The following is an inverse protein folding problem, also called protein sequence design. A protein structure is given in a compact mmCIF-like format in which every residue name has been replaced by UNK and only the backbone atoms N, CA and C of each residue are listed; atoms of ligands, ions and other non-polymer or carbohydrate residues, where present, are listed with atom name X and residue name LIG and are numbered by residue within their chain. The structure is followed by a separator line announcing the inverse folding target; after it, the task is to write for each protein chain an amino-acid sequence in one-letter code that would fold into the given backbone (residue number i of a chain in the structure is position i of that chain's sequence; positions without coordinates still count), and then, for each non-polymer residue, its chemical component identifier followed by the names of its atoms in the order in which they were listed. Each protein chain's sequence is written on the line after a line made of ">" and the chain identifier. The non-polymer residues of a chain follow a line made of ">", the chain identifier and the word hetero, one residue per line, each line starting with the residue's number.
data_IF_427141719615
#
_entry.id   IF_427141719615
#
_cell.length_a   1.000
_cell.length_b   1.000
_cell.length_c   1.000
_cell.angle_alpha   90.00
_cell.angle_beta   90.00
_cell.angle_gamma   90.00
#
_symmetry.space_group_name_H-M   'P 1'
#
loop_
_entity.id
_entity.type
_entity.pdbx_description
1 polymer ?
#
# COMPACT_ATOMS: atom_id res chain seq x y z
N UNK A 1 -16.69 0.65 -5.55
CA UNK A 1 -16.21 0.84 -4.00
C UNK A 1 -15.19 -0.17 -4.07
N UNK A 2 -14.81 -0.17 -2.86
CA UNK A 2 -13.65 -1.30 -2.56
C UNK A 2 -13.29 -1.47 -0.87
N UNK A 3 -12.69 -2.48 -0.52
CA UNK A 3 -12.71 -2.74 0.84
C UNK A 3 -11.66 -3.26 0.89
N UNK A 4 -10.81 -3.17 2.13
CA UNK A 4 -9.45 -3.70 2.51
C UNK A 4 -9.41 -3.74 4.18
N UNK A 5 -8.99 -4.60 4.48
CA UNK A 5 -8.47 -4.94 6.52
C UNK A 5 -6.93 -6.02 6.25
N UNK A 6 -6.06 -5.44 7.03
CA UNK A 6 -5.30 -6.05 7.61
C UNK A 6 -5.27 -7.45 7.95
N UNK A 7 -4.61 -7.87 8.44
CA UNK A 7 -4.08 -9.32 8.45
C UNK A 7 -5.52 -10.04 9.32
N UNK A 8 -5.12 -9.05 10.71
CA UNK A 8 -6.20 -9.68 11.67
C UNK A 8 -7.59 -9.24 11.76
N UNK A 9 -7.66 -8.03 10.47
CA UNK A 9 -9.10 -7.79 10.63
C UNK A 9 -9.61 -6.29 11.62
N UNK A 10 -8.36 -5.68 12.47
CA UNK A 10 -8.70 -4.69 13.31
C UNK A 10 -9.25 -3.29 12.91
N UNK A 11 -7.95 -3.77 11.63
CA UNK A 11 -7.95 -2.10 10.53
C UNK A 11 -8.61 -2.59 9.58
N UNK A 12 -10.19 -1.74 8.73
CA UNK A 12 -10.69 -2.25 8.16
C UNK A 12 -10.88 -1.04 7.01
N UNK A 13 -10.86 -1.05 5.98
CA UNK A 13 -11.38 0.19 4.96
C UNK A 13 -12.17 0.49 4.13
N UNK A 14 -13.09 1.44 3.62
CA UNK A 14 -13.29 1.48 2.72
C UNK A 14 -12.60 2.65 1.37
N UNK A 15 -12.87 2.31 0.31
CA UNK A 15 -12.53 3.20 -1.27
C UNK A 15 -13.56 3.38 -1.74
N UNK A 16 -14.50 4.88 -1.91
CA UNK A 16 -15.07 5.31 -2.66
C UNK A 16 -14.68 5.53 -4.29
N UNK A 17 -14.00 4.69 -4.92
CA UNK A 17 -13.37 4.87 -6.63
C UNK A 17 -13.47 3.57 -7.08
N UNK A 18 -13.41 3.70 -8.25
CA UNK A 18 -13.06 2.85 -8.86
C UNK A 18 -11.11 2.71 -9.62
N UNK A 19 -10.88 1.18 -9.21
CA UNK A 19 -9.63 1.37 -8.75
C UNK A 19 -9.43 -0.04 -10.28
N UNK A 20 -8.05 0.27 -10.97
CA UNK A 20 -7.36 0.16 -11.80
C UNK A 20 -6.15 0.22 -11.86
N UNK A 21 -5.45 1.04 -11.54
CA UNK A 21 -4.02 0.62 -11.64
C UNK A 21 -3.16 0.70 -10.28
N UNK A 22 -2.08 -0.45 -10.45
CA UNK A 22 -1.08 -0.63 -8.88
C UNK A 22 0.00 -0.28 -9.89
N UNK A 23 0.70 0.20 -8.56
CA UNK A 23 2.08 0.98 -9.20
C UNK A 23 3.34 0.10 -7.91
N UNK A 24 3.60 -0.81 -8.06
CA UNK A 24 5.22 -1.32 -7.84
C UNK A 24 6.52 -0.60 -7.79
N UNK A 25 6.59 -0.61 -6.34
CA UNK A 25 7.58 0.70 -6.07
C UNK A 25 8.97 -0.54 -6.05
N UNK A 26 10.07 -0.60 -6.61
CA UNK A 26 11.34 -1.71 -6.26
C UNK A 26 12.42 -1.32 -5.22
N UNK A 27 12.46 0.13 -4.90
CA UNK A 27 13.44 1.11 -4.03
C UNK A 27 13.89 -0.08 -3.07
N UNK A 28 14.84 0.12 -2.69
CA UNK A 28 15.41 -0.97 -1.27
C UNK A 28 14.67 -0.30 -0.06
N UNK A 29 14.30 0.74 -0.36
CA UNK A 29 13.37 1.29 1.01
C UNK A 29 11.66 0.42 0.93
N UNK A 30 11.53 0.38 -0.50
CA UNK A 30 10.09 -0.48 -0.30
C UNK A 30 10.07 -1.90 -0.37
N UNK A 31 11.14 -2.47 -0.55
CA UNK A 31 11.24 -4.03 0.09
C UNK A 31 11.80 -4.43 1.08
N UNK A 32 12.73 -3.29 1.97
CA UNK A 32 12.87 -3.84 3.09
C UNK A 32 11.38 -3.32 4.12
N UNK A 33 10.95 -3.03 3.89
CA UNK A 33 9.39 -1.85 4.24
C UNK A 33 8.93 -3.16 3.83
N UNK A 34 8.27 -4.17 2.99
CA UNK A 34 7.20 -5.09 2.90
C UNK A 34 8.19 -6.29 2.93
N UNK A 35 9.55 -6.78 3.04
CA UNK A 35 10.29 -7.95 3.02
C UNK A 35 10.11 -8.60 1.97
N UNK A 36 9.59 -8.22 0.75
CA UNK A 36 9.51 -8.73 -0.77
C UNK A 36 10.06 -7.67 -1.51
N UNK A 37 9.89 -8.21 -2.91
CA UNK A 37 10.25 -7.37 -3.68
C UNK A 37 10.21 -6.48 -3.93
N UNK A 38 9.16 -5.49 -3.21
CA UNK A 38 8.86 -4.27 -3.57
C UNK A 38 7.52 -4.24 -2.78
N UNK A 39 6.41 -2.81 -3.15
CA UNK A 39 5.71 -2.58 -2.50
C UNK A 39 4.45 -2.45 -3.34
N UNK A 40 3.31 -2.40 -3.73
CA UNK A 40 2.07 -2.85 -4.45
C UNK A 40 1.36 -1.63 -3.62
N UNK A 41 0.68 -0.59 -4.46
CA UNK A 41 -0.16 0.21 -4.38
C UNK A 41 -1.08 0.32 -5.11
N UNK A 42 -2.31 1.10 -4.84
CA UNK A 42 -2.82 2.05 -5.22
C UNK A 42 -2.71 3.21 -4.61
N UNK A 43 -3.56 4.00 -5.63
CA UNK A 43 -3.30 6.08 -4.83
C UNK A 43 -4.33 6.58 -5.13
N UNK A 44 -5.20 6.72 -3.68
CA UNK A 44 -6.57 7.66 -4.07
C UNK A 44 -6.31 8.74 -3.40
N UNK A 45 -7.52 9.60 -4.03
CA UNK A 45 -7.56 11.15 -3.27
C UNK A 45 -7.73 11.06 -1.72
N UNK A 46 -7.58 11.73 -0.68
CA UNK A 46 -7.72 11.31 0.61
C UNK A 46 -8.94 11.47 1.03
N UNK A 47 -10.39 12.36 0.58
CA UNK A 47 -11.33 11.84 0.53
C UNK A 47 -12.41 11.00 0.42
N UNK A 48 -11.61 10.13 -0.26
CA UNK A 48 -11.67 9.06 -1.10
C UNK A 48 -12.27 7.03 0.19
N UNK A 49 -11.20 7.48 0.73
CA UNK A 49 -11.10 6.76 1.68
C UNK A 49 -11.68 6.77 3.05
N UNK A 50 -12.26 5.82 3.26
CA UNK A 50 -12.94 5.95 4.60
C UNK A 50 -12.34 4.47 5.98
N UNK A 51 -12.06 5.04 7.04
CA UNK A 51 -11.99 4.03 8.06
C UNK A 51 -13.04 3.57 8.36
N UNK A 52 -12.78 2.10 8.41
CA UNK A 52 -14.65 1.53 8.69
C UNK A 52 -14.76 1.18 10.04
N UNK A 53 -13.32 0.95 10.98
CA UNK A 53 -13.04 0.62 12.02
C UNK A 53 -11.43 0.65 12.54
N UNK A 54 -10.51 0.50 13.47
CA UNK A 54 -9.42 0.62 14.32
C UNK A 54 -8.31 1.39 13.72
N UNK A 55 -8.63 2.99 12.97
CA UNK A 55 -7.80 4.14 12.90
C UNK A 55 -7.08 3.78 14.39
N UNK A 56 -7.57 3.96 15.09
CA UNK A 56 -6.61 3.83 16.80
C UNK A 56 -5.76 3.14 16.89
N UNK A 57 -5.61 1.54 15.79
CA UNK A 57 -4.45 0.86 16.11
C UNK A 57 -3.46 0.94 14.84
N UNK A 58 -3.86 1.79 14.59
CA UNK A 58 -2.59 2.47 13.22
C UNK A 58 -1.18 3.00 14.10
N UNK A 59 -0.05 2.34 13.76
CA UNK A 59 0.89 3.11 14.11
C UNK A 59 1.79 3.56 13.15
N UNK A 60 2.21 4.89 13.04
CA UNK A 60 3.49 5.29 12.05
C UNK A 60 4.85 5.05 12.27
N UNK A 61 5.67 5.30 11.60
CA UNK A 61 6.78 5.17 11.73
C UNK A 61 7.81 5.98 10.49
N UNK A 62 8.51 6.94 11.10
CA UNK A 62 9.44 7.94 10.00
C UNK A 62 10.50 7.04 10.35
N UNK A 63 11.02 7.15 8.71
CA UNK A 63 12.61 6.89 8.77
C UNK A 63 13.36 8.14 8.82
N UNK A 64 13.86 7.94 9.55
CA UNK A 64 15.31 9.09 9.64
C UNK A 64 16.17 9.61 8.44
N UNK A 65 16.11 10.82 8.11
CA UNK A 65 16.56 11.12 6.89
C UNK A 65 15.97 10.88 5.80
N UNK A 66 15.18 10.31 5.59
CA UNK A 66 14.64 10.28 4.27
C UNK A 66 12.87 10.35 4.52
N UNK A 67 12.46 10.89 3.73
CA UNK A 67 10.90 10.95 3.00
C UNK A 67 9.64 10.01 3.44
N UNK A 68 10.10 8.83 4.08
CA UNK A 68 9.41 7.98 3.91
C UNK A 68 9.09 7.49 5.54
N UNK A 69 7.44 6.84 5.47
CA UNK A 69 7.08 6.91 6.60
C UNK A 69 6.49 5.48 6.33
N UNK A 70 6.36 4.39 7.49
CA UNK A 70 5.63 3.31 7.55
C UNK A 70 4.45 3.13 8.18
N UNK A 71 3.62 2.57 7.90
CA UNK A 71 2.09 2.36 8.58
C UNK A 71 1.20 1.03 8.53
N UNK A 72 1.23 0.94 9.90
CA UNK A 72 0.75 -0.73 9.93
C UNK A 72 0.21 -0.73 11.02
N UNK A 73 -0.40 -1.72 11.31
CA UNK A 73 -1.75 -2.47 12.30
C UNK A 73 -0.63 -2.35 13.42
N UNK A 74 -0.69 -1.99 14.45
CA UNK A 74 -0.05 -2.54 15.94
C UNK A 74 -0.55 -3.77 16.56
N UNK A 75 -1.40 -4.27 16.13
CA UNK A 75 -1.71 -5.86 16.51
C UNK A 75 -1.26 -6.76 15.90
N UNK A 76 -1.59 -7.03 14.20
CA UNK A 76 -0.36 -8.05 13.41
C UNK A 76 0.81 -7.28 12.52
N UNK A 77 0.97 -6.35 12.47
CA UNK A 77 2.51 -5.90 11.97
C UNK A 77 1.82 -5.41 10.56
N UNK A 78 0.49 -5.74 9.95
CA UNK A 78 0.31 -5.87 8.33
C UNK A 78 0.45 -4.38 7.86
N UNK A 79 1.17 -4.20 6.65
CA UNK A 79 0.82 -2.23 6.35
C UNK A 79 -0.49 -2.32 6.16
N UNK A 80 -0.95 -1.10 6.08
CA UNK A 80 -2.35 -0.47 6.17
C UNK A 80 -2.22 0.79 5.17
N UNK A 81 -3.15 1.53 4.71
CA UNK A 81 -3.17 2.58 4.15
C UNK A 81 -2.36 3.74 5.10
N UNK A 82 -1.80 4.61 3.77
CA UNK A 82 -0.80 5.71 4.96
C UNK A 82 -0.94 6.93 3.55
N UNK A 83 -0.37 8.04 3.92
CA UNK A 83 -0.23 9.00 3.38
C UNK A 83 0.51 9.30 2.63
N UNK A 84 0.58 9.40 0.77
CA UNK A 84 1.31 9.35 -0.36
C UNK A 84 1.63 10.64 -0.15
N UNK A 85 0.95 11.74 0.23
CA UNK A 85 1.13 13.26 -0.39
C UNK A 85 0.23 13.93 0.43
N UNK A 86 0.10 15.28 0.36
CA UNK A 86 -0.67 16.13 1.08
C UNK A 86 -2.23 16.00 0.47
N UNK A 87 -2.21 15.35 -0.53
CA UNK A 87 -4.19 15.15 -1.45
C UNK A 87 -4.59 13.55 -1.58
N UNK A 88 -3.44 12.99 -1.19
CA UNK A 88 -3.51 11.52 -1.55
C UNK A 88 -3.05 10.77 -0.55
N UNK A 89 -3.97 8.92 -0.35
CA UNK A 89 -3.08 8.15 0.59
C UNK A 89 -2.85 7.38 -0.53
N UNK A 90 -1.80 6.27 -0.24
CA UNK A 90 -1.39 5.33 -0.61
C UNK A 90 -2.31 3.94 -0.12
N UNK A 91 -2.69 3.23 -0.69
CA UNK A 91 -3.35 1.89 -0.40
C UNK A 91 -2.70 0.63 -0.89
N UNK A 92 -2.34 -0.07 -0.01
CA UNK A 92 -1.33 -1.65 -0.13
C UNK A 92 -2.71 -2.47 -0.81
N UNK A 93 -1.82 -2.72 -2.30
CA UNK A 93 -2.94 -3.32 -3.13
C UNK A 93 -3.32 -5.04 -2.28
N UNK A 94 -2.30 -5.80 -1.89
CA UNK A 94 -2.73 -6.86 -1.35
C UNK A 94 -3.82 -6.57 -0.27
N UNK A 95 -3.63 -5.50 0.50
CA UNK A 95 -4.73 -5.32 1.34
C UNK A 95 -6.53 -5.24 0.63
N UNK A 96 -6.56 -5.45 -0.29
CA UNK A 96 -8.00 -4.91 -0.75
C UNK A 96 -8.56 -6.67 -0.56
N UNK A 97 -10.12 -6.61 -0.29
CA UNK A 97 -10.56 -7.97 0.08
C UNK A 97 -12.05 -8.03 -1.01
N UNK A 98 -12.23 -7.21 -1.23
CA UNK A 98 -13.68 -6.86 -2.30
C UNK A 98 -13.12 -5.39 -3.44
N UNK A 99 -13.49 -5.27 -4.69
CA UNK A 99 -13.55 -4.31 -5.84
C UNK A 99 -12.40 -4.22 -6.20
N UNK A 100 -11.17 -5.27 -6.35
CA UNK A 100 -10.24 -4.81 -6.81
C UNK A 100 -9.84 -5.78 -8.28
N UNK A 101 -11.31 -6.05 -8.69
CA UNK A 101 -11.06 -6.56 -9.67
C UNK A 101 -10.81 -6.63 -11.32
N UNK A 102 -10.73 -4.97 -11.80
CA UNK A 102 -10.07 -4.52 -12.65
C UNK A 102 -8.95 -4.53 -12.05
N UNK A 103 -8.08 -4.32 -11.13
CA UNK A 103 -6.92 -4.15 -10.95
C UNK A 103 -5.71 -4.89 -11.89
N UNK A 104 -4.66 -4.25 -12.11
CA UNK A 104 -3.56 -4.66 -12.69
C UNK A 104 -2.53 -3.70 -12.34
N UNK A 105 -1.25 -4.42 -12.49
CA UNK A 105 0.14 -3.71 -12.45
C UNK A 105 0.31 -2.83 -13.85
N UNK A 106 0.20 -1.36 -13.76
CA UNK A 106 0.17 -0.30 -14.74
C UNK A 106 2.17 -0.04 -14.97
N UNK A 107 2.31 0.09 -13.39
CA UNK A 107 3.42 1.23 -13.54
C UNK A 107 4.73 -0.25 -12.40
N UNK A 108 5.66 -0.18 -13.05
CA UNK A 108 6.89 -0.67 -12.14
C UNK A 108 8.11 0.97 -11.68
N UNK A 109 8.23 1.09 -10.83
CA UNK A 109 9.15 2.41 -10.44
C UNK A 109 9.92 1.90 -9.80
N UNK A 110 11.15 2.62 -9.83
CA UNK A 110 12.32 2.14 -9.07
C UNK A 110 13.04 1.20 -9.43
N UNK A 111 12.69 0.70 -10.66
CA UNK A 111 13.20 -0.87 -11.40
C UNK A 111 14.62 -1.15 -11.62
N UNK A 112 15.70 -0.06 -11.69
CA UNK A 112 17.09 0.13 -11.47
C UNK A 112 17.69 -0.36 -9.60
N UNK A 113 16.19 -0.59 -8.88
CA UNK A 113 16.66 -0.83 -7.67
C UNK A 113 16.20 -2.26 -7.12
N UNK A 114 15.40 -2.93 -8.25
CA UNK A 114 14.92 -4.17 -8.16
C UNK A 114 15.54 -5.09 -7.56
N UNK A 115 15.26 -6.05 -6.43
CA UNK A 115 15.40 -7.27 -6.32
C UNK A 115 16.27 -8.09 -7.53
N UNK A 116 17.14 -8.20 -7.52
CA UNK A 116 18.42 -9.03 -8.15
C UNK A 116 17.32 -10.67 -8.53
N UNK A 117 16.86 -11.45 -7.42
CA UNK A 117 16.14 -12.44 -7.51
C UNK A 117 14.64 -12.35 -8.47
N UNK A 118 14.16 -11.07 -8.53
CA UNK A 118 13.24 -10.88 -9.20
C UNK A 118 13.30 -10.31 -10.65
N UNK A 119 12.50 -10.94 -11.45
CA UNK A 119 12.68 -10.57 -12.99
C UNK A 119 10.87 -10.41 -13.48
N UNK A 120 11.41 -8.77 -14.08
CA UNK A 120 9.74 -7.89 -14.07
C UNK A 120 9.70 -8.71 -15.83
N UNK A 121 8.40 -9.38 -15.83
CA UNK A 121 7.99 -10.03 -17.00
C UNK A 121 7.15 -8.79 -18.27
N UNK A 122 7.16 -8.97 -19.29
CA UNK A 122 7.43 -7.88 -20.39
C UNK A 122 5.68 -8.64 -20.94
N UNK A 123 5.53 -9.76 -20.54
CA UNK A 123 4.17 -10.10 -21.31
C UNK A 123 2.54 -9.23 -20.97
#
# INVERSE_FOLDING_TARGET
>A
MARGECNCGAVQFEIDADLTDVFVCHCSICRRSTGSNGIAVVVVPNDRLRWVQGEDHIVMWSKPNADWQTWFCRVCGSPVPGRNDPARMFVPAGSLTEGGDALRVAHHVWVGSKAVWDEIGDS
#
